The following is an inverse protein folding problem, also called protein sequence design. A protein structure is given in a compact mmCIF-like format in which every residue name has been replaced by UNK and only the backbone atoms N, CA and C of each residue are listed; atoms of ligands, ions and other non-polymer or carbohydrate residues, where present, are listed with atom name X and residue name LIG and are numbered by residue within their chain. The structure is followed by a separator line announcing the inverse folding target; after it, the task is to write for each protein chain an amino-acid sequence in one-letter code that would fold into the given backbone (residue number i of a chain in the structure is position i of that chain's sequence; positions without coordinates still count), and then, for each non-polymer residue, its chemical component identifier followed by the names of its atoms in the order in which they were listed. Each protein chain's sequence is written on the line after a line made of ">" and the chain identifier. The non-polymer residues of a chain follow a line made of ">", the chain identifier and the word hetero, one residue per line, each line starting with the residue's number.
data_IF_116203916785
#
_entry.id   IF_116203916785
#
_cell.length_a   1.000
_cell.length_b   1.000
_cell.length_c   1.000
_cell.angle_alpha   90.00
_cell.angle_beta   90.00
_cell.angle_gamma   90.00
#
_symmetry.space_group_name_H-M   'P 1'
#
loop_
_entity.id
_entity.type
_entity.pdbx_description
1 polymer ?
#
# COMPACT_ATOMS: atom_id res chain seq x y z
N UNK A 1 9.47 18.69 11.37
CA UNK A 1 8.59 18.09 11.24
C UNK A 1 8.06 16.31 11.46
N UNK A 2 7.25 15.62 12.11
CA UNK A 2 6.93 14.29 12.66
C UNK A 2 7.05 13.80 11.29
N UNK A 3 7.62 12.60 11.53
CA UNK A 3 7.90 11.62 10.08
C UNK A 3 6.29 10.92 9.13
N UNK A 4 5.85 10.41 10.40
CA UNK A 4 4.41 10.45 9.96
C UNK A 4 3.50 11.34 8.99
N UNK A 5 4.00 12.79 9.18
CA UNK A 5 3.29 13.64 8.69
C UNK A 5 3.99 13.88 6.98
N UNK A 6 4.90 13.77 6.87
CA UNK A 6 5.91 13.80 6.41
C UNK A 6 5.45 12.60 5.19
N UNK A 7 4.71 11.27 5.25
CA UNK A 7 4.87 10.11 5.02
C UNK A 7 3.32 10.37 4.08
N UNK A 8 2.22 10.84 5.00
CA UNK A 8 1.62 10.88 4.90
C UNK A 8 0.92 12.28 3.68
N UNK A 9 1.31 13.11 3.52
CA UNK A 9 1.53 14.59 2.80
C UNK A 9 2.13 13.73 1.67
N UNK A 10 3.29 13.16 1.64
CA UNK A 10 4.07 12.26 0.49
C UNK A 10 3.18 11.18 -0.42
N UNK A 11 2.61 10.65 0.42
CA UNK A 11 1.40 9.75 -0.32
C UNK A 11 0.66 10.30 -0.84
N UNK A 12 0.16 11.32 -0.19
CA UNK A 12 -1.36 11.51 -0.36
C UNK A 12 -1.22 12.77 -1.73
N UNK A 13 -0.45 13.74 -1.47
CA UNK A 13 0.08 14.44 -2.17
C UNK A 13 0.68 13.88 -3.76
N UNK A 14 1.71 13.23 -3.47
CA UNK A 14 2.35 12.42 -4.27
C UNK A 14 1.63 11.92 -5.30
N UNK A 15 0.41 10.69 -4.71
CA UNK A 15 -0.55 10.59 -6.19
C UNK A 15 -1.08 11.80 -6.53
N UNK A 16 -1.64 12.63 -6.24
CA UNK A 16 -2.92 13.75 -6.66
C UNK A 16 -1.32 13.93 -7.65
N UNK A 17 -0.17 14.68 -7.26
CA UNK A 17 0.82 15.30 -8.15
C UNK A 17 0.81 14.30 -9.67
N UNK A 18 1.25 13.00 -9.46
CA UNK A 18 1.59 11.74 -10.42
C UNK A 18 0.33 12.02 -11.14
N UNK A 19 -0.88 12.22 -10.84
CA UNK A 19 -2.30 12.21 -12.00
C UNK A 19 -2.09 13.22 -12.32
N UNK A 20 -2.56 14.32 -11.95
CA UNK A 20 -2.95 15.47 -12.19
C UNK A 20 -1.21 16.19 -12.88
N UNK A 21 -0.34 15.69 -12.70
CA UNK A 21 0.62 16.91 -13.40
C UNK A 21 1.42 16.24 -14.72
N UNK A 22 0.33 15.34 -15.50
CA UNK A 22 0.68 14.66 -17.05
C UNK A 22 1.06 15.33 -17.40
N UNK A 23 0.75 16.83 -18.07
CA UNK A 23 0.60 17.86 -19.09
C UNK A 23 1.35 18.79 -18.61
N UNK A 24 2.14 18.67 -17.23
CA UNK A 24 3.09 19.85 -16.78
C UNK A 24 4.69 19.44 -17.21
N UNK A 25 5.15 21.14 -17.65
CA UNK A 25 6.24 21.21 -18.55
C UNK A 25 7.59 19.89 -17.83
N UNK A 26 7.16 19.58 -16.38
CA UNK A 26 8.17 18.50 -15.72
C UNK A 26 6.62 17.61 -15.70
N UNK A 27 6.71 16.38 -16.32
CA UNK A 27 5.28 15.34 -15.51
C UNK A 27 6.12 15.32 -13.80
N UNK A 28 4.17 14.92 -13.46
CA UNK A 28 3.92 14.79 -12.08
C UNK A 28 4.86 13.57 -11.48
N UNK A 29 4.66 11.92 -12.28
CA UNK A 29 5.36 11.71 -11.94
C UNK A 29 7.24 11.75 -11.44
N UNK A 30 7.88 12.43 -12.34
CA UNK A 30 9.63 12.84 -12.37
C UNK A 30 9.12 13.52 -10.92
N UNK A 31 8.56 14.22 -10.76
CA UNK A 31 8.44 15.35 -9.76
C UNK A 31 8.07 14.41 -7.94
N UNK A 32 7.38 13.56 -8.30
CA UNK A 32 7.15 12.84 -7.26
C UNK A 32 8.43 11.66 -7.15
N UNK A 33 8.85 11.12 -7.75
CA UNK A 33 9.76 10.50 -8.20
C UNK A 33 11.41 11.19 -7.27
N UNK A 34 11.54 12.34 -7.60
CA UNK A 34 12.76 13.06 -7.31
C UNK A 34 12.23 13.22 -5.72
N UNK A 35 11.40 13.52 -5.13
CA UNK A 35 10.89 13.68 -4.04
C UNK A 35 10.66 12.80 -2.98
N UNK A 36 9.89 11.47 -3.30
CA UNK A 36 10.06 10.50 -2.61
C UNK A 36 11.66 9.93 -2.56
N UNK A 37 12.33 9.53 -3.38
CA UNK A 37 13.51 9.40 -3.27
C UNK A 37 14.55 9.82 -2.32
N UNK A 38 14.60 11.65 -2.59
CA UNK A 38 15.07 12.29 -1.46
C UNK A 38 14.69 12.25 -0.41
N UNK A 39 13.71 12.32 0.11
CA UNK A 39 13.12 11.99 1.50
C UNK A 39 13.94 10.43 1.65
N UNK A 40 13.85 9.48 1.40
CA UNK A 40 14.22 8.27 1.53
C UNK A 40 15.20 8.11 1.53
N UNK A 41 16.05 8.88 0.83
CA UNK A 41 17.83 9.05 0.83
C UNK A 41 18.09 9.60 2.37
N UNK A 42 17.77 10.71 2.29
CA UNK A 42 17.66 11.63 4.02
C UNK A 42 17.31 10.60 4.91
N UNK A 43 16.28 9.84 5.46
CA UNK A 43 16.10 9.32 6.37
C UNK A 43 17.13 7.86 6.08
N UNK A 44 17.90 7.67 4.64
CA UNK A 44 18.14 6.67 5.20
C UNK A 44 19.59 6.13 5.38
N UNK A 45 20.05 8.25 5.16
CA UNK A 45 21.36 8.66 5.67
C UNK A 45 21.24 8.95 6.77
N UNK A 46 20.11 9.07 7.82
CA UNK A 46 20.44 9.44 9.39
C UNK A 46 19.64 8.46 9.78
N UNK A 47 19.55 7.19 9.27
CA UNK A 47 18.68 5.94 9.93
C UNK A 47 20.09 4.90 10.42
N UNK A 48 19.89 4.60 11.45
CA UNK A 48 20.59 3.34 12.14
C UNK A 48 20.77 2.10 11.00
N UNK A 49 21.73 1.24 11.69
CA UNK A 49 21.82 -0.11 10.87
C UNK A 49 21.06 -0.72 10.93
N UNK A 50 19.79 -0.84 11.97
CA UNK A 50 18.52 -1.31 11.66
C UNK A 50 17.64 -1.07 10.98
N UNK A 51 17.66 0.47 11.08
CA UNK A 51 16.23 0.95 10.12
C UNK A 51 16.76 0.81 8.73
N UNK A 52 18.13 1.07 8.43
CA UNK A 52 18.77 0.95 7.16
C UNK A 52 18.39 -0.44 6.60
N UNK A 53 18.92 -1.41 7.29
CA UNK A 53 18.32 -3.41 6.51
C UNK A 53 16.96 -3.10 6.48
N UNK A 54 15.75 -2.71 7.23
CA UNK A 54 14.89 -2.59 6.75
C UNK A 54 14.40 -1.97 6.08
N UNK A 55 14.88 -0.99 5.82
CA UNK A 55 14.49 -0.08 4.49
C UNK A 55 14.99 -0.95 3.25
N UNK A 56 16.10 -1.45 3.28
CA UNK A 56 16.19 -2.22 2.13
C UNK A 56 15.61 -3.49 2.08
N UNK A 57 15.13 -4.35 3.13
CA UNK A 57 14.72 -5.46 3.26
C UNK A 57 13.03 -4.91 2.53
N UNK A 58 12.18 -4.27 3.00
CA UNK A 58 11.15 -3.57 2.13
C UNK A 58 11.08 -3.77 0.82
N UNK A 59 11.79 -2.75 0.23
CA UNK A 59 12.24 -2.66 -1.11
C UNK A 59 12.72 -3.69 -1.76
N UNK A 60 13.21 -4.89 -1.09
CA UNK A 60 13.98 -5.67 -1.88
C UNK A 60 12.56 -6.56 -1.98
N UNK A 61 11.63 -7.12 -1.44
CA UNK A 61 10.82 -7.82 -1.31
C UNK A 61 9.01 -7.02 -1.80
N UNK A 62 9.15 -5.94 -1.42
CA UNK A 62 7.92 -5.11 -1.81
C UNK A 62 8.07 -4.84 -3.98
N UNK A 63 9.20 -4.32 -4.33
CA UNK A 63 9.39 -3.99 -5.68
C UNK A 63 9.37 -5.59 -6.41
N UNK A 64 9.59 -7.05 -6.52
CA UNK A 64 9.55 -7.68 -7.09
C UNK A 64 8.13 -8.29 -6.98
N UNK A 65 7.45 -7.86 -5.65
CA UNK A 65 6.29 -8.50 -5.39
C UNK A 65 5.20 -7.49 -6.11
N UNK A 66 5.65 -6.34 -6.26
CA UNK A 66 4.66 -5.53 -7.08
C UNK A 66 4.96 -5.38 -8.56
N UNK A 67 5.99 -5.81 -8.85
CA UNK A 67 6.25 -5.91 -10.73
C UNK A 67 5.64 -7.54 -10.78
N UNK A 68 5.73 -8.47 -9.72
CA UNK A 68 5.31 -9.57 -10.60
C UNK A 68 3.43 -9.70 -10.51
N UNK A 69 2.77 -8.58 -9.55
CA UNK A 69 1.43 -8.41 -9.65
C UNK A 69 0.91 -7.35 -10.25
N UNK A 70 1.54 -6.45 -10.95
CA UNK A 70 1.14 -6.16 -12.63
C UNK A 70 1.99 -6.82 -13.30
N UNK A 71 3.12 -6.84 -14.08
CA UNK A 71 3.51 -7.08 -15.10
C UNK A 71 3.61 -8.95 -15.37
N UNK A 72 3.15 -9.57 -14.50
CA UNK A 72 3.45 -11.23 -14.51
C UNK A 72 2.11 -11.72 -14.18
N UNK A 73 1.42 -11.39 -13.23
CA UNK A 73 -0.25 -12.24 -12.87
C UNK A 73 -1.40 -11.12 -13.51
N UNK A 74 -1.04 -9.63 -13.97
CA UNK A 74 -1.79 -8.49 -14.43
C UNK A 74 -2.85 -8.64 -13.46
N UNK A 75 -2.99 -8.26 -11.83
CA UNK A 75 -3.86 -7.80 -11.29
C UNK A 75 -4.77 -6.46 -11.73
N UNK A 76 -3.98 -5.51 -11.06
CA UNK A 76 -4.10 -4.42 -11.53
C UNK A 76 -2.83 -3.65 -12.56
N UNK A 77 -3.14 -3.05 -13.24
CA UNK A 77 -2.65 -1.75 -14.38
C UNK A 77 -2.03 -0.26 -13.69
N UNK A 78 -1.25 -0.01 -13.99
CA UNK A 78 -0.34 1.11 -13.63
C UNK A 78 -0.66 2.21 -14.59
N UNK A 79 -1.29 3.60 -14.45
CA UNK A 79 -1.48 4.23 -15.75
C UNK A 79 -0.98 4.62 -16.86
N UNK A 80 0.78 4.38 -16.36
CA UNK A 80 1.35 4.87 -17.43
C UNK A 80 2.19 3.44 -17.84
N UNK A 81 1.51 2.32 -17.68
CA UNK A 81 1.20 0.43 -18.04
C UNK A 81 2.43 -0.03 -17.36
N UNK A 82 3.21 1.15 -16.47
CA UNK A 82 4.38 0.58 -15.73
C UNK A 82 5.01 0.96 -14.54
N UNK A 83 5.15 0.32 -13.35
CA UNK A 83 5.38 0.41 -12.02
C UNK A 83 6.07 1.97 -11.80
N UNK A 84 5.42 2.89 -11.32
CA UNK A 84 6.18 4.30 -11.31
C UNK A 84 7.33 3.70 -10.18
N UNK A 85 8.94 4.49 -10.31
CA UNK A 85 9.83 4.47 -9.79
C UNK A 85 9.58 5.14 -8.49
N UNK A 86 8.66 5.87 -7.81
CA UNK A 86 8.39 5.96 -6.47
C UNK A 86 7.73 4.88 -5.41
N UNK A 87 7.44 3.96 -6.11
CA UNK A 87 6.37 2.96 -5.60
C UNK A 87 6.70 2.24 -4.42
N UNK A 88 8.16 1.61 -4.81
CA UNK A 88 9.40 1.13 -4.29
C UNK A 88 9.73 1.66 -2.88
N UNK A 89 10.43 2.99 -2.52
CA UNK A 89 9.96 3.78 -1.39
C UNK A 89 8.93 3.87 -0.91
N UNK A 90 7.49 4.26 -1.73
CA UNK A 90 6.98 4.64 -1.45
C UNK A 90 6.08 3.48 0.16
N UNK A 91 6.61 2.56 -0.43
CA UNK A 91 6.42 1.03 0.41
C UNK A 91 6.65 1.36 1.95
N UNK A 92 8.11 1.71 1.87
CA UNK A 92 8.49 2.07 3.08
C UNK A 92 8.00 3.10 4.01
N UNK A 93 7.40 3.64 3.24
CA UNK A 93 7.16 5.31 4.20
C UNK A 93 5.52 4.32 3.91
N UNK A 94 4.91 4.30 3.73
CA UNK A 94 3.24 2.67 4.16
C UNK A 94 3.47 2.30 5.24
N UNK A 95 4.88 1.31 5.02
CA UNK A 95 5.10 0.10 6.53
C UNK A 95 5.82 0.79 7.27
N UNK A 96 6.39 1.93 7.19
CA UNK A 96 6.94 2.61 8.66
C UNK A 96 5.50 3.41 9.49
N UNK A 97 4.92 4.16 8.43
CA UNK A 97 3.94 4.67 9.04
C UNK A 97 3.03 3.68 9.72
N UNK A 98 2.84 2.34 9.36
CA UNK A 98 1.43 1.70 9.65
C UNK A 98 2.72 1.06 11.25
N UNK A 99 3.96 0.89 11.38
CA UNK A 99 4.53 0.56 12.47
C UNK A 99 4.62 1.67 13.70
N UNK A 100 4.64 3.08 13.13
CA UNK A 100 4.04 3.94 14.02
C UNK A 100 2.84 4.16 14.74
N UNK A 101 1.65 4.19 13.76
CA UNK A 101 0.23 3.95 14.06
C UNK A 101 0.28 2.77 14.88
N UNK A 102 0.87 1.71 14.80
CA UNK A 102 0.49 0.89 15.29
C UNK A 102 0.76 0.72 16.66
N UNK A 103 1.67 1.72 17.57
CA UNK A 103 2.22 1.77 18.35
C UNK A 103 0.89 2.48 19.35
N UNK A 104 0.04 3.25 19.11
CA UNK A 104 -1.10 4.06 19.60
C UNK A 104 -2.75 3.05 19.41
N UNK A 105 -2.39 1.89 18.80
CA UNK A 105 -3.48 1.24 18.63
C UNK A 105 -3.64 0.24 19.88
N UNK A 106 -4.01 0.15 21.10
CA UNK A 106 -4.12 -0.51 21.71
C UNK A 106 -4.43 -1.70 21.74
N UNK A 107 -3.90 -2.75 22.55
CA UNK A 107 -3.83 -4.43 21.90
C UNK A 107 -5.05 -4.63 22.21
N UNK A 108 -6.02 -4.34 22.92
CA UNK A 108 -7.29 -5.09 22.81
C UNK A 108 -8.41 -4.95 21.59
N UNK A 109 -7.82 -3.02 21.36
CA UNK A 109 -8.87 -2.79 19.68
C UNK A 109 -8.20 -3.34 18.60
N UNK A 110 -6.80 -4.46 18.55
CA UNK A 110 -6.78 -4.62 16.91
C UNK A 110 -7.48 -5.78 16.36
N UNK A 111 -8.22 -6.79 17.18
CA UNK A 111 -8.78 -7.16 16.30
C UNK A 111 -10.20 -6.65 16.25
N UNK A 112 -11.32 -5.95 17.10
CA UNK A 112 -12.41 -5.15 16.90
C UNK A 112 -12.33 -4.41 15.96
N UNK A 113 -10.91 -3.47 15.74
CA UNK A 113 -10.70 -2.62 14.87
C UNK A 113 -11.12 -3.48 12.88
N UNK A 114 -10.44 -4.81 13.27
CA UNK A 114 -10.78 -5.58 11.67
C UNK A 114 -12.43 -5.73 11.13
N UNK A 115 -13.11 -5.87 12.72
CA UNK A 115 -14.40 -6.66 12.38
C UNK A 115 -15.26 -5.89 10.87
N UNK A 116 -14.93 -4.56 10.70
CA UNK A 116 -15.60 -3.77 9.44
C UNK A 116 -15.25 -4.19 7.92
N UNK A 117 -14.11 -5.08 8.05
CA UNK A 117 -13.82 -5.94 7.06
C UNK A 117 -14.27 -6.90 6.37
N UNK A 118 -15.04 -7.54 7.85
CA UNK A 118 -16.16 -8.54 7.54
C UNK A 118 -17.33 -8.35 6.81
N UNK A 119 -18.26 -7.96 7.33
CA UNK A 119 -19.73 -7.45 6.33
C UNK A 119 -18.98 -6.91 4.81
N UNK A 120 -18.22 -6.01 4.66
CA UNK A 120 -17.88 -5.70 3.76
C UNK A 120 -17.56 -6.40 2.82
N UNK A 121 -15.94 -7.83 2.85
CA UNK A 121 -15.61 -8.70 2.00
C UNK A 121 -16.60 -9.20 1.64
N UNK A 122 -17.78 -9.93 2.81
CA UNK A 122 -18.78 -11.02 2.81
C UNK A 122 -19.71 -10.56 1.48
N UNK A 123 -20.53 -8.76 1.59
CA UNK A 123 -21.15 -7.84 0.76
C UNK A 123 -20.29 -7.75 -0.85
N UNK A 124 -19.33 -7.67 -1.14
CA UNK A 124 -18.46 -7.14 -2.32
C UNK A 124 -18.64 -9.04 -2.98
N UNK A 125 -18.30 -9.93 -1.85
CA UNK A 125 -18.34 -11.18 -2.90
C UNK A 125 -19.87 -11.67 -3.08
N UNK A 126 -20.35 -11.78 -2.43
CA UNK A 126 -22.09 -11.90 -2.82
C UNK A 126 -22.30 -10.89 -3.82
N UNK A 127 -21.85 -9.67 -4.19
CA UNK A 127 -22.43 -8.96 -5.32
C UNK A 127 -21.83 -9.53 -6.77
N UNK A 128 -20.60 -10.26 -6.46
CA UNK A 128 -19.54 -10.81 -7.33
C UNK A 128 -18.52 -9.72 -7.46
N UNK A 129 -18.25 -9.26 -7.15
CA UNK A 129 -17.83 -7.38 -7.08
C UNK A 129 -16.11 -7.76 -7.01
N UNK A 130 -15.77 -8.46 -5.73
CA UNK A 130 -14.73 -8.47 -5.33
C UNK A 130 -15.01 -9.89 -4.38
N UNK A 131 -14.45 -11.04 -4.88
CA UNK A 131 -14.37 -12.21 -4.38
C UNK A 131 -13.26 -12.72 -3.87
N UNK A 132 -11.87 -12.12 -3.95
CA UNK A 132 -10.47 -12.13 -4.09
C UNK A 132 -10.25 -11.44 -2.44
N UNK A 133 -11.29 -10.34 -1.73
CA UNK A 133 -11.29 -10.01 -1.08
C UNK A 133 -11.36 -10.94 0.84
N UNK A 134 -12.34 -11.71 0.73
CA UNK A 134 -12.54 -12.99 1.23
C UNK A 134 -11.32 -13.88 1.73
N UNK A 135 -10.38 -13.90 0.45
CA UNK A 135 -9.05 -14.42 0.83
C UNK A 135 -8.34 -14.16 1.37
N UNK A 136 -7.77 -12.36 0.90
CA UNK A 136 -7.08 -11.41 2.21
C UNK A 136 -8.01 -11.47 3.23
N UNK A 137 -9.37 -11.34 3.54
CA UNK A 137 -9.63 -11.45 4.46
C UNK A 137 -9.30 -12.69 5.85
N UNK A 138 -9.34 -13.93 5.18
CA UNK A 138 -8.77 -14.95 5.67
C UNK A 138 -7.17 -15.17 5.83
N UNK A 139 -6.30 -14.58 5.13
CA UNK A 139 -5.30 -13.92 5.61
C UNK A 139 -4.71 -13.42 6.39
N UNK A 140 -5.73 -12.13 6.43
CA UNK A 140 -5.50 -11.23 7.60
C UNK A 140 -5.74 -11.78 8.87
N UNK A 141 -6.77 -12.55 9.08
CA UNK A 141 -7.42 -13.66 10.36
C UNK A 141 -6.43 -14.59 10.47
N UNK A 142 -5.34 -15.12 9.07
CA UNK A 142 -4.17 -16.17 9.57
C UNK A 142 -3.37 -15.08 10.54
N UNK A 143 -3.13 -13.96 9.90
CA UNK A 143 -1.70 -12.95 10.53
C UNK A 143 -1.85 -12.73 11.99
N UNK A 144 -3.37 -12.33 12.05
CA UNK A 144 -3.87 -11.79 13.49
C UNK A 144 -4.00 -12.96 14.41
N UNK A 145 -4.73 -13.82 13.97
CA UNK A 145 -4.44 -15.38 15.09
C UNK A 145 -2.97 -15.73 15.56
N UNK A 146 -1.95 -16.15 14.57
CA UNK A 146 -0.71 -16.41 15.15
C UNK A 146 0.68 -15.73 14.49
N UNK A 147 0.24 -14.76 13.70
CA UNK A 147 1.60 -13.87 13.69
C UNK A 147 1.47 -12.70 15.11
N UNK A 148 2.89 -12.44 15.65
CA UNK A 148 3.39 -11.49 16.75
C UNK A 148 2.80 -10.39 16.81
N UNK A 149 2.69 -9.90 15.60
CA UNK A 149 2.45 -7.85 15.53
C UNK A 149 1.01 -7.82 15.20
N UNK A 150 0.26 -8.10 15.82
CA UNK A 150 -1.55 -7.74 15.86
C UNK A 150 -2.02 -6.30 15.52
N UNK A 151 -1.68 -5.31 15.81
CA UNK A 151 -1.84 -4.22 16.17
C UNK A 151 -1.25 -3.83 14.86
N UNK A 152 -0.41 -4.14 14.11
CA UNK A 152 0.84 -3.85 13.05
C UNK A 152 -0.18 -4.28 11.49
N UNK A 153 -0.93 -5.59 11.83
CA UNK A 153 -1.67 -6.11 10.69
C UNK A 153 -2.97 -5.18 10.60
N UNK A 154 -3.62 -5.06 11.74
CA UNK A 154 -4.44 -4.55 11.79
C UNK A 154 -4.58 -3.30 11.19
N UNK A 155 -3.38 -2.16 11.47
CA UNK A 155 -2.94 -0.85 11.46
C UNK A 155 -2.85 -1.21 9.58
N UNK A 156 -1.88 -2.01 9.34
CA UNK A 156 -1.83 -2.12 7.65
C UNK A 156 -2.82 -2.29 6.95
N UNK A 157 -3.63 -3.13 7.13
CA UNK A 157 -5.23 -3.54 6.54
C UNK A 157 -5.41 -1.99 6.29
N UNK A 158 -5.90 -1.19 7.35
CA UNK A 158 -6.51 -0.01 7.09
C UNK A 158 -5.88 0.90 6.24
N UNK A 159 -4.35 1.13 6.44
CA UNK A 159 -3.43 2.18 5.84
C UNK A 159 -3.50 1.36 4.37
N UNK A 160 -3.62 0.36 3.86
CA UNK A 160 -3.57 -0.31 2.68
C UNK A 160 -4.86 -0.08 2.25
N UNK A 161 -6.09 -0.29 2.53
CA UNK A 161 -7.03 0.07 2.14
C UNK A 161 -7.23 1.77 1.83
N UNK A 162 -6.79 2.61 2.68
CA UNK A 162 -7.08 3.50 2.39
C UNK A 162 -6.21 4.21 1.22
N UNK A 163 -5.18 4.18 0.90
CA UNK A 163 -3.94 3.83 0.06
C UNK A 163 -4.86 3.55 -1.73
N UNK A 164 -5.40 2.04 -1.15
CA UNK A 164 -5.93 1.53 -2.52
C UNK A 164 -6.95 2.54 -3.13
N UNK A 165 -8.27 2.65 -1.78
CA UNK A 165 -9.07 3.56 -2.20
C UNK A 165 -8.71 4.96 -2.89
N UNK A 166 -7.71 5.33 -2.52
CA UNK A 166 -7.02 7.13 -2.92
C UNK A 166 -6.49 7.10 -4.32
N UNK A 167 -6.07 5.98 -4.47
CA UNK A 167 -4.65 6.06 -5.66
C UNK A 167 -5.89 5.39 -6.91
N UNK A 168 -6.83 4.49 -6.58
CA UNK A 168 -7.84 3.97 -7.77
C UNK A 168 -8.61 4.82 -7.65
N UNK A 169 -9.15 5.82 -6.60
CA UNK A 169 -9.80 7.11 -7.28
C UNK A 169 -9.04 8.24 -7.79
N UNK A 170 -8.22 8.30 -7.74
CA UNK A 170 -7.13 9.18 -8.75
C UNK A 170 -7.01 8.74 -9.93
N UNK A 171 -7.21 7.43 -9.99
CA UNK A 171 -6.58 6.79 -11.23
C UNK A 171 -5.48 6.47 -11.68
N UNK A 172 -4.12 6.83 -10.40
CA UNK A 172 -3.01 6.09 -10.46
C UNK A 172 -3.20 4.77 -11.03
N UNK A 173 -3.97 4.02 -10.62
CA UNK A 173 -3.90 2.71 -11.03
C UNK A 173 -5.21 2.04 -11.32
N UNK A 174 -5.53 0.62 -12.04
CA UNK A 174 -7.16 0.71 -12.19
C UNK A 174 -6.40 -1.54 -11.95
N UNK A 175 -7.70 -1.95 -10.94
CA UNK A 175 -7.72 -3.17 -11.02
C UNK A 175 -8.70 -3.79 -12.00
N UNK A 176 -7.70 -5.21 -12.46
CA UNK A 176 -8.77 -5.78 -13.50
C UNK A 176 -10.22 -6.65 -12.76
N UNK A 177 -11.04 -6.88 -13.35
CA UNK A 177 -12.54 -6.97 -12.80
C UNK A 177 -12.20 -8.44 -12.54
N UNK A 178 -11.57 -9.53 -13.22
CA UNK A 178 -10.82 -11.14 -13.15
C UNK A 178 -9.66 -11.41 -12.69
N UNK A 179 -9.37 -11.63 -11.68
CA UNK A 179 -7.85 -12.20 -10.88
C UNK A 179 -7.75 -13.19 -12.29
N UNK A 180 -6.32 -13.03 -13.45
CA UNK A 180 -6.12 -14.09 -13.86
C UNK A 180 -5.75 -15.71 -13.07
N UNK A 181 -5.78 -16.57 -14.13
CA UNK A 181 -6.05 -17.46 -13.54
C UNK A 181 -6.43 -18.38 -12.91
N UNK A 182 -7.24 -17.62 -11.91
CA UNK A 182 -8.51 -17.92 -11.29
C UNK A 182 -9.95 -18.00 -11.36
N UNK A 183 -10.74 -18.45 -10.46
CA UNK A 183 -12.63 -17.57 -10.37
C UNK A 183 -12.61 -16.66 -10.13
N UNK A 184 -11.42 -15.96 -9.52
CA UNK A 184 -11.77 -14.84 -8.40
C UNK A 184 -11.97 -13.34 -9.21
N UNK A 185 -12.73 -12.93 -8.62
CA UNK A 185 -12.81 -11.59 -8.95
C UNK A 185 -12.06 -10.13 -8.05
N UNK A 186 -11.81 -9.27 -9.05
CA UNK A 186 -11.17 -7.80 -8.00
C UNK A 186 -11.71 -6.69 -8.60
N UNK A 187 -11.60 -5.93 -7.01
CA UNK A 187 -12.01 -4.35 -7.56
C UNK A 187 -10.81 -3.52 -6.74
#
# INVERSE_FOLDING_TARGET
>A
MRREVVYILTIGIGLWVDQNGTDWPLKGEYIVNIVVWSIFAAIFAQGDRVERIEMLTVLAFATPMELFFTEVWHLYEYREGMMPLFVPAGHWFLFDLGRRFSKHLPEHWAWPSIVPFVPLSIYFAYQGIDTSGLLLLLALFGFMQWGPERRLYATMAWLALAMELWGTYLGNWAWFAEVPWTPLTAW
#
